data_IF_681564732752
#
_entry.id   IF_681564732752
#
_cell.length_a   1.000
_cell.length_b   1.000
_cell.length_c   1.000
_cell.angle_alpha   90.00
_cell.angle_beta   90.00
_cell.angle_gamma   90.00
#
_symmetry.space_group_name_H-M   'P 1'
#
loop_
_entity.id
_entity.type
_entity.pdbx_description
1 polymer ?
#
# COMPACT_ATOMS: atom_id res chain seq x y z
N UNK A 1 2.71 -0.75 -5.53
CA UNK A 1 2.67 0.04 -4.48
C UNK A 1 2.99 -0.32 -3.40
N UNK A 2 3.06 0.23 -2.64
CA UNK A 2 3.40 -0.39 -0.70
C UNK A 2 2.44 0.11 0.19
N UNK A 3 2.51 -0.83 1.49
CA UNK A 3 2.40 -0.61 2.86
C UNK A 3 2.99 -0.15 3.73
N UNK A 4 2.40 1.34 4.09
CA UNK A 4 3.14 2.19 5.39
C UNK A 4 2.93 2.05 6.47
N UNK A 5 2.91 1.01 7.50
CA UNK A 5 2.63 0.81 8.58
C UNK A 5 3.37 0.84 10.10
N UNK A 6 2.42 0.69 10.89
CA UNK A 6 3.38 0.95 12.23
C UNK A 6 3.11 -0.77 12.37
N UNK A 7 3.88 -1.44 13.56
CA UNK A 7 4.30 -3.19 14.11
C UNK A 7 3.06 -3.01 14.48
N UNK A 8 2.09 -4.24 14.06
CA UNK A 8 0.82 -4.81 14.56
C UNK A 8 -0.22 -4.10 14.24
N UNK A 9 0.13 -2.77 13.36
CA UNK A 9 -1.13 -2.48 12.78
C UNK A 9 -2.26 -3.48 11.63
N UNK A 10 -1.27 -4.19 11.53
CA UNK A 10 -1.76 -5.28 10.97
C UNK A 10 -1.76 -5.41 8.75
N UNK A 11 -0.35 -4.91 8.74
CA UNK A 11 0.23 -4.86 7.59
C UNK A 11 0.27 -6.19 6.61
N UNK A 12 0.63 -7.17 7.46
CA UNK A 12 0.98 -8.53 7.01
C UNK A 12 -0.40 -8.61 7.08
N UNK A 13 -1.41 -9.03 7.54
CA UNK A 13 -2.94 -9.56 7.76
C UNK A 13 -3.30 -9.02 6.25
N UNK A 14 -3.35 -7.53 5.87
CA UNK A 14 -3.82 -6.69 4.89
C UNK A 14 -3.16 -6.98 3.70
N UNK A 15 -1.83 -7.21 3.88
CA UNK A 15 -0.66 -7.53 2.30
C UNK A 15 -1.84 -9.60 2.34
N UNK A 16 -1.55 -10.09 2.95
CA UNK A 16 -1.93 -11.54 2.63
C UNK A 16 -3.95 -11.54 2.08
N UNK A 17 -4.36 -10.74 2.32
CA UNK A 17 -5.70 -10.70 1.92
C UNK A 17 -5.30 -9.66 0.73
N UNK A 18 -5.02 -8.62 0.18
CA UNK A 18 -4.74 -8.44 -1.22
C UNK A 18 -4.43 -9.41 -2.12
N UNK A 19 -3.63 -10.13 -1.47
CA UNK A 19 -3.23 -11.07 -2.56
C UNK A 19 -3.77 -12.68 -2.44
N UNK A 20 -4.38 -12.84 -1.80
CA UNK A 20 -5.99 -14.06 -1.64
C UNK A 20 -6.81 -13.21 -2.51
N UNK A 21 -7.64 -12.18 -2.55
CA UNK A 21 -8.48 -11.23 -3.39
C UNK A 21 -7.91 -11.57 -4.87
N UNK A 22 -6.71 -11.07 -5.02
CA UNK A 22 -6.48 -11.42 -6.64
C UNK A 22 -6.41 -12.83 -6.79
N UNK A 23 -6.76 -13.85 -6.33
CA UNK A 23 -6.77 -15.03 -6.65
C UNK A 23 -5.37 -15.89 -6.28
N UNK A 24 -4.43 -15.13 -6.02
CA UNK A 24 -2.78 -16.04 -5.62
C UNK A 24 -2.85 -16.95 -4.82
N UNK A 25 -3.65 -17.11 -3.75
CA UNK A 25 -3.58 -18.24 -2.25
C UNK A 25 -5.32 -17.89 -2.57
N UNK A 26 -5.56 -19.40 -1.43
CA UNK A 26 -6.90 -19.29 -1.00
C UNK A 26 -7.69 -18.03 0.24
N UNK A 27 -8.04 -18.03 0.10
CA UNK A 27 -8.94 -17.01 0.92
C UNK A 27 -9.06 -17.59 2.86
N UNK A 28 -9.04 -18.96 2.68
CA UNK A 28 -8.84 -19.75 4.35
C UNK A 28 -7.42 -19.42 4.94
N UNK A 29 -6.41 -19.21 3.53
CA UNK A 29 -5.16 -19.03 4.57
C UNK A 29 -4.62 -17.59 4.52
N UNK A 30 -5.51 -16.72 4.35
CA UNK A 30 -5.53 -15.45 4.12
C UNK A 30 -5.77 -14.51 5.88
N UNK A 31 -4.16 -14.01 5.85
CA UNK A 31 -3.95 -13.43 7.15
C UNK A 31 -3.46 -14.28 7.95
N UNK A 32 -3.07 -15.61 8.17
CA UNK A 32 -2.42 -16.87 8.66
C UNK A 32 -1.43 -17.53 7.71
N UNK A 33 -1.05 -17.10 6.90
CA UNK A 33 -0.51 -18.11 6.03
C UNK A 33 1.75 -17.15 5.72
N UNK A 34 1.21 -15.62 6.15
CA UNK A 34 2.20 -14.40 5.99
C UNK A 34 3.10 -15.28 4.86
N UNK A 35 2.41 -14.73 3.44
CA UNK A 35 2.61 -15.47 2.30
C UNK A 35 4.20 -14.90 2.11
N UNK A 36 4.25 -13.39 2.55
CA UNK A 36 5.52 -12.57 2.22
C UNK A 36 6.25 -12.65 3.30
N UNK A 37 6.04 -13.18 4.35
CA UNK A 37 7.39 -13.62 5.61
C UNK A 37 7.92 -15.00 5.00
N UNK A 38 8.98 -14.86 4.22
CA UNK A 38 9.64 -16.16 3.49
C UNK A 38 11.17 -16.66 4.47
N UNK A 39 11.26 -15.67 5.63
CA UNK A 39 12.33 -16.11 6.46
C UNK A 39 11.95 -16.23 7.74
N UNK A 40 12.55 -17.72 8.16
CA UNK A 40 12.23 -18.26 9.40
C UNK A 40 12.21 -17.22 10.64
N UNK A 41 13.26 -16.76 10.69
CA UNK A 41 13.19 -15.11 11.49
C UNK A 41 12.33 -14.52 11.65
N UNK A 42 11.64 -13.98 10.18
CA UNK A 42 9.96 -13.11 10.43
C UNK A 42 9.15 -13.90 11.08
N UNK A 43 8.94 -15.27 10.41
CA UNK A 43 7.73 -15.97 11.08
C UNK A 43 7.82 -16.39 12.22
N UNK A 44 9.33 -16.85 13.03
CA UNK A 44 9.31 -16.63 14.52
C UNK A 44 9.08 -15.31 15.28
N UNK A 45 8.98 -14.27 15.17
CA UNK A 45 9.05 -13.18 15.65
C UNK A 45 7.96 -12.21 15.26
N UNK A 46 7.45 -12.55 14.07
CA UNK A 46 6.12 -12.27 13.84
C UNK A 46 6.19 -10.72 13.28
N UNK A 47 7.42 -9.76 12.82
CA UNK A 47 7.83 -8.75 12.03
C UNK A 47 8.55 -9.11 10.71
N UNK A 48 7.84 -8.50 9.50
CA UNK A 48 8.85 -8.08 8.48
C UNK A 48 9.91 -7.49 8.50
N UNK A 49 10.98 -8.28 8.20
CA UNK A 49 12.34 -8.11 7.74
C UNK A 49 13.00 -7.22 6.40
N UNK A 50 12.36 -8.24 5.60
CA UNK A 50 12.88 -8.07 4.50
C UNK A 50 11.27 -7.64 3.40
N UNK A 51 12.01 -6.98 2.53
CA UNK A 51 11.06 -6.52 1.74
C UNK A 51 10.79 -7.64 0.36
N UNK A 52 9.43 -8.07 0.44
CA UNK A 52 8.80 -8.88 -0.25
C UNK A 52 8.18 -8.50 -1.67
N UNK A 53 7.55 -9.00 -2.62
CA UNK A 53 7.18 -8.35 -3.73
C UNK A 53 5.89 -9.31 -4.44
N UNK A 54 4.57 -8.90 -4.75
CA UNK A 54 3.70 -9.84 -4.90
C UNK A 54 3.32 -8.98 -6.19
N UNK A 55 3.08 -9.83 -7.86
CA UNK A 55 2.10 -9.15 -8.61
C UNK A 55 0.88 -9.71 -9.09
N UNK A 56 -0.09 -8.67 -8.72
CA UNK A 56 -1.59 -8.92 -8.76
C UNK A 56 -2.15 -8.34 -9.72
N UNK A 57 -3.59 -9.48 -10.52
CA UNK A 57 -4.14 -8.60 -11.70
C UNK A 57 -5.70 -8.50 -10.59
N UNK A 58 -6.07 -7.21 -11.16
CA UNK A 58 -7.28 -6.65 -10.40
C UNK A 58 -8.33 -6.09 -11.43
N UNK A 59 -9.48 -6.12 -11.42
CA UNK A 59 -10.44 -6.00 -12.66
C UNK A 59 -10.61 -4.69 -11.76
N UNK A 60 -11.27 -3.65 -12.63
CA UNK A 60 -12.29 -2.57 -12.33
C UNK A 60 -12.97 -1.78 -13.54
N UNK A 61 -14.06 -1.94 -13.22
CA UNK A 61 -15.30 -1.48 -14.67
C UNK A 61 -14.65 -2.38 -15.88
N UNK A 62 -14.35 -3.74 -15.40
CA UNK A 62 -14.05 -4.04 -17.19
C UNK A 62 -12.41 -4.55 -17.50
N UNK A 63 -11.23 -3.28 -17.57
CA UNK A 63 -10.08 -3.45 -18.03
C UNK A 63 -9.54 -4.28 -16.12
N UNK A 64 -8.53 -4.93 -16.78
CA UNK A 64 -7.18 -5.33 -16.26
C UNK A 64 -6.12 -4.55 -15.77
N UNK A 65 -6.29 -4.40 -14.48
CA UNK A 65 -5.06 -3.86 -14.28
C UNK A 65 -3.59 -4.51 -12.94
N UNK A 66 -2.40 -4.68 -13.83
CA UNK A 66 -1.33 -5.58 -12.86
C UNK A 66 -0.56 -4.34 -11.60
N UNK A 67 -1.27 -4.89 -10.42
CA UNK A 67 -0.77 -4.29 -9.30
C UNK A 67 0.62 -4.56 -8.82
N UNK A 68 1.51 -4.08 -8.87
CA UNK A 68 2.92 -4.71 -7.96
C UNK A 68 2.92 -4.23 -6.52
N UNK A 69 2.60 -5.01 -5.79
CA UNK A 69 2.79 -4.79 -3.92
C UNK A 69 4.34 -4.83 -3.52
N UNK A 70 4.94 -4.11 -3.01
CA UNK A 70 5.73 -4.16 -2.09
C UNK A 70 5.75 -4.40 -0.64
N UNK A 71 5.88 -5.53 0.02
CA UNK A 71 5.74 -5.32 1.57
C UNK A 71 6.36 -4.76 2.20
N UNK A 72 6.68 -4.01 2.51
CA UNK A 72 7.84 -3.15 3.57
C UNK A 72 8.31 -3.91 5.15
N UNK A 73 9.50 -3.29 5.49
CA UNK A 73 9.37 -3.05 7.21
C UNK A 73 8.78 -2.50 7.76
N UNK A 74 8.02 -2.88 9.02
CA UNK A 74 7.68 -2.09 9.96
C UNK A 74 8.48 -1.42 10.63
N UNK A 75 9.65 -1.68 11.03
CA UNK A 75 10.79 -1.48 12.03
C UNK A 75 11.78 -0.04 11.35
N UNK A 76 12.16 0.59 12.23
CA UNK A 76 12.74 2.08 12.26
C UNK A 76 14.20 1.48 11.80
N UNK A 77 14.40 0.39 12.18
CA UNK A 77 15.64 0.19 12.12
C UNK A 77 16.42 -0.42 10.70
N UNK A 78 14.93 -0.99 9.88
CA UNK A 78 15.15 -0.76 8.04
C UNK A 78 14.83 0.52 7.68
N UNK A 79 15.12 1.24 8.15
CA UNK A 79 14.92 2.54 7.51
C UNK A 79 15.50 2.82 6.00
N UNK A 80 16.94 2.33 5.58
CA UNK A 80 17.65 2.13 4.52
C UNK A 80 16.47 0.70 3.23
N UNK A 81 15.98 -0.13 3.61
CA UNK A 81 15.14 -0.82 2.93
C UNK A 81 13.46 -0.54 2.97
N UNK A 82 13.00 0.28 3.45
CA UNK A 82 12.03 1.23 3.21
C UNK A 82 11.97 2.46 2.22
N UNK A 83 13.74 2.83 2.43
CA UNK A 83 13.42 4.05 1.59
C UNK A 83 13.84 3.51 -0.27
N UNK A 84 14.40 2.11 -0.14
CA UNK A 84 14.81 1.47 -1.41
C UNK A 84 13.38 1.19 -1.68
N UNK A 85 12.41 0.60 -1.25
CA UNK A 85 11.41 -0.12 -1.49
C UNK A 85 10.26 0.80 -1.85
N UNK A 86 10.51 2.67 -1.49
CA UNK A 86 9.49 3.34 -1.40
C UNK A 86 10.38 4.25 -2.76
N UNK A 87 10.94 3.94 -3.32
CA UNK A 87 12.09 4.57 -4.64
C UNK A 87 11.19 3.27 -5.81
N UNK A 88 10.65 2.19 -5.11
CA UNK A 88 10.40 0.99 -6.84
C UNK A 88 9.00 1.53 -6.79
N UNK A 89 8.00 2.13 -5.79
CA UNK A 89 6.47 2.12 -5.99
C UNK A 89 6.21 4.01 -5.93
N UNK A 90 5.38 3.47 -6.63
CA UNK A 90 3.89 5.14 -7.36
C UNK A 90 3.36 5.54 -6.26
N UNK A 91 2.78 4.89 -5.32
CA UNK A 91 1.82 4.75 -4.57
C UNK A 91 1.67 3.99 -3.26
N UNK A 92 1.44 4.43 -2.19
CA UNK A 92 1.30 3.98 -0.68
C UNK A 92 -0.15 3.63 -0.64
N UNK A 93 -0.29 2.76 0.47
CA UNK A 93 -1.27 2.43 1.41
C UNK A 93 -0.90 2.82 2.76
N UNK A 94 -1.28 4.24 3.44
CA UNK A 94 -0.87 4.28 4.77
C UNK A 94 -1.87 3.52 5.89
N UNK A 95 -1.48 2.68 6.93
CA UNK A 95 -2.10 1.69 7.42
C UNK A 95 -2.60 2.87 8.92
N UNK A 96 -3.22 3.10 9.13
CA UNK A 96 -3.25 3.57 10.64
C UNK A 96 -4.29 2.83 11.69
N UNK A 97 -4.09 2.25 12.77
CA UNK A 97 -4.89 1.48 13.61
C UNK A 97 -5.96 2.64 14.01
N UNK A 98 -7.51 2.18 14.11
CA UNK A 98 -7.97 2.83 14.59
C UNK A 98 -8.05 3.40 16.45
N UNK A 99 -8.16 2.43 16.87
CA UNK A 99 -7.45 2.49 18.35
C UNK A 99 -6.17 2.82 18.95
N UNK A 100 -5.17 2.96 18.12
CA UNK A 100 -3.84 3.77 18.74
C UNK A 100 -4.03 4.90 17.75
N UNK A 101 -4.24 5.33 16.78
CA UNK A 101 -3.92 6.24 15.68
C UNK A 101 -2.72 5.85 14.72
N UNK A 102 -2.09 6.82 14.58
CA UNK A 102 -1.01 7.07 13.74
C UNK A 102 0.33 7.45 15.08
N UNK A 103 1.42 6.23 14.62
CA UNK A 103 2.63 5.92 15.82
C UNK A 103 3.47 6.64 15.03
N UNK A 104 4.80 6.90 15.97
CA UNK A 104 5.83 7.51 15.20
C UNK A 104 6.74 6.59 14.50
N UNK A 105 6.79 5.61 14.15
CA UNK A 105 6.76 4.49 12.95
C UNK A 105 6.22 4.88 11.55
N UNK A 106 5.24 5.07 11.82
CA UNK A 106 4.16 5.37 10.77
C UNK A 106 4.51 6.72 10.24
N UNK A 107 4.27 7.52 11.21
CA UNK A 107 4.92 9.21 10.38
C UNK A 107 6.61 9.28 9.86
N UNK A 108 7.45 8.24 10.44
CA UNK A 108 8.60 8.16 9.76
C UNK A 108 8.67 7.63 8.77
N UNK A 109 7.81 6.10 8.18
CA UNK A 109 7.66 5.37 7.18
C UNK A 109 6.98 6.57 5.90
N UNK A 110 6.02 7.32 6.58
CA UNK A 110 4.93 8.26 5.71
C UNK A 110 6.02 9.20 4.98
N UNK A 111 6.73 9.91 5.96
CA UNK A 111 8.12 10.93 5.72
C UNK A 111 9.20 10.02 4.41
N UNK A 112 9.47 9.24 4.75
CA UNK A 112 10.21 8.31 3.69
C UNK A 112 9.39 8.37 2.25
N UNK A 113 7.98 8.02 2.20
CA UNK A 113 7.01 7.94 0.91
C UNK A 113 6.91 8.94 -0.03
N UNK A 114 6.43 10.22 1.13
CA UNK A 114 6.51 11.94 0.87
C UNK A 114 7.88 11.58 -0.02
N UNK A 115 9.19 12.11 0.85
CA UNK A 115 10.09 12.65 0.32
C UNK A 115 10.56 11.91 -1.19
N UNK A 116 10.09 10.58 -1.57
CA UNK A 116 10.41 9.99 -2.60
C UNK A 116 8.99 9.83 -3.67
N UNK A 117 8.67 10.95 -3.31
CA UNK A 117 7.28 11.46 -4.10
C UNK A 117 6.13 10.38 -4.15
N UNK A 118 6.28 9.56 -3.04
CA UNK A 118 4.79 8.45 -3.41
C UNK A 118 3.64 9.07 -2.46
N UNK A 119 2.69 8.92 -4.04
CA UNK A 119 1.36 9.10 -3.30
C UNK A 119 0.52 8.55 -2.49
N UNK A 120 0.41 9.12 -1.48
CA UNK A 120 -0.29 7.98 -0.57
C UNK A 120 -2.38 8.19 -0.60
N UNK A 121 -2.32 7.02 -0.27
CA UNK A 121 -4.15 6.71 0.56
C UNK A 121 -3.96 6.27 1.93
N UNK A 122 -5.13 6.65 2.18
CA UNK A 122 -5.43 6.20 4.19
C UNK A 122 -5.88 5.25 4.12
N UNK A 123 -6.14 3.45 4.83
CA UNK A 123 -6.41 2.97 4.95
C UNK A 123 -6.89 3.21 7.38
N UNK A 124 -7.97 3.17 7.63
CA UNK A 124 -7.76 3.16 9.40
C UNK A 124 -8.19 1.74 9.42
N UNK A 125 -7.45 0.86 9.68
CA UNK A 125 -7.53 -1.05 9.99
C UNK A 125 -7.98 -1.02 11.77
N UNK A 126 -8.82 -2.06 11.90
CA UNK A 126 -9.05 -2.58 13.57
C UNK A 126 -10.51 -1.80 13.78
N UNK A 127 -10.75 -1.52 12.91
CA UNK A 127 -12.47 -0.42 13.16
C UNK A 127 -13.36 -1.60 14.18
N UNK A 128 -13.35 -2.86 13.94
CA UNK A 128 -13.72 -4.39 14.41
C UNK A 128 -13.85 -3.85 16.04
N UNK A 129 -12.14 -3.25 16.48
CA UNK A 129 -12.17 -3.26 17.73
C UNK A 129 -12.02 -2.04 18.40
N UNK A 130 -12.83 -1.14 17.88
CA UNK A 130 -13.37 0.07 18.07
C UNK A 130 -15.44 -0.21 18.77
N UNK A 131 -16.26 -0.65 17.91
CA UNK A 131 -17.19 -1.19 18.15
C UNK A 131 -17.22 -2.25 19.19
N UNK A 132 -16.16 -3.57 19.25
CA UNK A 132 -16.52 -4.56 20.00
C UNK A 132 -15.71 -4.94 21.55
N UNK A 133 -14.71 -3.90 21.18
CA UNK A 133 -13.66 -3.77 22.35
C UNK A 133 -14.00 -2.92 23.23
N UNK A 134 -14.16 -1.51 22.57
CA UNK A 134 -14.61 -0.62 23.02
C UNK A 134 -15.47 -0.14 23.25
N UNK A 135 -16.65 -0.70 22.64
CA UNK A 135 -17.81 -0.33 22.77
C UNK A 135 -18.00 1.37 22.35
N UNK A 136 -17.63 1.96 21.61
CA UNK A 136 -17.56 3.42 21.44
C UNK A 136 -18.88 3.40 20.41
N UNK A 137 -19.81 4.60 20.46
CA UNK A 137 -20.26 4.84 19.15
C UNK A 137 -20.03 5.41 18.23
N UNK A 138 -21.31 6.10 17.20
CA UNK A 138 -20.78 6.65 16.05
C UNK A 138 -20.05 7.78 16.06
N UNK A 139 -20.53 9.10 16.55
CA UNK A 139 -19.79 10.43 17.16
C UNK A 139 -18.86 10.23 17.50
N UNK A 140 -18.76 9.37 18.46
CA UNK A 140 -16.96 9.59 18.77
C UNK A 140 -16.08 8.84 17.72
N UNK A 141 -16.44 7.66 16.83
CA UNK A 141 -15.99 6.60 16.08
C UNK A 141 -15.09 7.64 14.89
N UNK A 142 -16.14 8.69 14.49
CA UNK A 142 -15.77 9.94 13.87
C UNK A 142 -14.90 10.68 14.55
N UNK A 143 -15.39 11.36 15.14
CA UNK A 143 -13.80 11.94 15.95
C UNK A 143 -12.74 11.09 16.25
N UNK A 144 -12.43 10.42 16.18
CA UNK A 144 -11.16 9.60 16.29
C UNK A 144 -10.74 9.74 14.57
N UNK A 145 -11.66 8.91 13.64
CA UNK A 145 -10.58 9.04 12.27
C UNK A 145 -11.15 10.45 11.33
N UNK A 146 -11.18 11.85 12.19
CA UNK A 146 -10.99 12.97 11.80
C UNK A 146 -9.58 13.52 12.38
N UNK A 147 -9.21 12.76 13.75
CA UNK A 147 -7.44 13.13 13.99
C UNK A 147 -6.95 12.07 13.71
N UNK A 148 -7.19 11.31 13.23
CA UNK A 148 -6.28 10.67 12.59
C UNK A 148 -5.74 10.95 11.01
N UNK A 149 -6.60 11.30 10.09
CA UNK A 149 -6.87 12.00 8.95
C UNK A 149 -5.98 13.64 8.83
N UNK A 150 -6.07 14.11 9.84
CA UNK A 150 -5.46 15.46 10.68
C UNK A 150 -4.27 15.38 10.63
N UNK A 151 -4.22 14.39 11.37
CA UNK A 151 -2.67 14.15 11.52
C UNK A 151 -1.88 13.27 10.12
N UNK A 152 -2.74 12.59 9.47
CA UNK A 152 -1.70 12.35 7.83
C UNK A 152 -1.55 13.47 7.10
N UNK A 153 -2.56 13.96 7.15
CA UNK A 153 -2.90 15.43 6.33
C UNK A 153 -1.66 16.05 6.80
N UNK A 154 -1.43 16.48 8.15
CA UNK A 154 -0.48 17.09 8.78
C UNK A 154 0.92 17.08 8.00
N UNK A 155 1.12 15.64 8.03
CA UNK A 155 2.43 14.90 7.81
C UNK A 155 2.47 15.18 6.49
N UNK A 156 1.73 15.03 5.37
CA UNK A 156 1.29 15.15 3.82
C UNK A 156 1.57 16.99 3.82
N UNK A 157 1.12 17.70 4.16
CA UNK A 157 1.45 19.06 4.39
C UNK A 157 3.06 19.29 4.65
N UNK A 158 3.84 19.16 5.21
CA UNK A 158 4.67 19.24 6.07
C UNK A 158 5.97 18.64 4.94
N UNK A 159 5.58 17.35 4.46
CA UNK A 159 6.91 16.47 3.61
C UNK A 159 6.67 16.68 2.55
N UNK A 160 5.37 16.69 1.66
CA UNK A 160 5.15 16.18 0.43
C UNK A 160 5.62 17.63 -0.02
N UNK A 161 5.94 17.36 -1.69
CA UNK A 161 6.25 18.40 -2.47
C UNK A 161 5.60 19.44 -2.40
N UNK A 162 5.81 20.81 -2.78
CA UNK A 162 4.58 22.03 -2.18
C UNK A 162 3.88 22.08 -3.38
N UNK A 163 3.87 21.51 -4.56
CA UNK A 163 2.93 21.72 -5.95
C UNK A 163 2.11 20.23 -5.75
N UNK A 164 2.53 19.10 -4.97
CA UNK A 164 1.32 17.99 -4.95
C UNK A 164 1.01 17.72 -3.02
N UNK A 165 1.50 18.68 -2.46
CA UNK A 165 0.94 18.56 -1.07
C UNK A 165 -0.68 18.72 -0.82
N UNK A 166 -0.67 19.72 -1.80
CA UNK A 166 -2.43 19.94 -1.51
C UNK A 166 -3.06 19.19 -2.35
N UNK A 167 -2.92 18.95 -3.06
CA UNK A 167 -3.96 17.35 -3.95
C UNK A 167 -3.19 16.21 -3.29
N UNK A 168 -2.43 15.47 -2.76
CA UNK A 168 -2.45 14.74 -1.99
C UNK A 168 -2.90 14.31 -0.51
N UNK A 169 -3.66 15.40 -0.15
CA UNK A 169 -3.92 15.45 1.14
C UNK A 169 -5.39 14.48 1.15
N UNK A 170 -5.48 13.25 2.11
CA UNK A 170 -6.56 12.30 2.56
C UNK A 170 -7.78 13.13 2.77
N UNK A 171 -8.80 12.38 2.16
CA UNK A 171 -10.06 13.09 2.27
C UNK A 171 -10.97 11.93 2.01
N UNK A 172 -12.00 11.62 2.87
CA UNK A 172 -13.19 10.78 3.01
C UNK A 172 -14.16 11.34 1.95
N UNK A 173 -14.27 12.35 1.02
CA UNK A 173 -15.27 12.93 0.08
C UNK A 173 -14.24 12.67 -1.22
N UNK A 174 -13.26 12.61 -1.10
CA UNK A 174 -11.96 12.16 -2.32
C UNK A 174 -12.01 10.94 -2.48
N UNK A 175 -12.30 9.77 -1.81
CA UNK A 175 -12.41 8.69 -2.13
C UNK A 175 -10.97 7.92 -1.27
N UNK A 176 -10.05 8.51 -0.93
CA UNK A 176 -8.60 9.00 -0.52
C UNK A 176 -8.26 7.95 0.87
N UNK A 177 -9.22 7.70 1.49
CA UNK A 177 -9.72 7.17 2.76
C UNK A 177 -10.56 6.07 2.83
N UNK A 178 -10.51 4.84 3.09
CA UNK A 178 -11.03 4.15 3.22
C UNK A 178 -10.81 3.65 4.98
N UNK A 179 -11.80 2.63 5.77
CA UNK A 179 -11.63 2.30 6.79
C UNK A 179 -12.48 0.61 7.26
N UNK A 180 -12.13 -0.02 7.48
CA UNK A 180 -12.24 -1.68 8.18
C UNK A 180 -11.57 -2.57 8.65
N UNK A 181 -12.00 -3.22 8.62
CA UNK A 181 -11.01 -4.61 10.05
C UNK A 181 -10.22 -5.50 8.88
N UNK A 182 -8.97 -5.58 8.41
CA UNK A 182 -8.25 -6.58 7.93
C UNK A 182 -8.04 -7.98 8.44
N UNK A 183 -8.37 -7.94 9.72
CA UNK A 183 -9.12 -9.73 10.33
C UNK A 183 -10.32 -10.33 9.97
N UNK A 184 -10.68 -9.51 9.87
CA UNK A 184 -12.18 -9.87 9.08
C UNK A 184 -12.64 -9.47 7.23
N UNK A 185 -11.39 -9.28 6.98
CA UNK A 185 -11.14 -8.62 5.45
C UNK A 185 -12.25 -7.83 4.97
N UNK A 186 -12.85 -7.09 5.70
CA UNK A 186 -13.77 -6.14 5.01
C UNK A 186 -12.95 -4.58 5.26
N UNK A 187 -14.06 -3.88 4.22
CA UNK A 187 -12.95 -2.25 3.97
C UNK A 187 -14.75 -1.62 3.56
N UNK A 188 -14.63 -0.01 3.81
CA UNK A 188 -15.08 0.58 3.15
C UNK A 188 -14.81 2.06 2.86
N UNK A 189 -15.02 2.40 1.91
CA UNK A 189 -15.13 4.11 1.27
C UNK A 189 -16.04 4.50 0.79
N UNK A 190 -16.25 5.58 0.78
CA UNK A 190 -17.45 6.91 0.35
C UNK A 190 -17.86 6.23 -0.89
N UNK A 191 -16.97 5.70 -2.05
CA UNK A 191 -17.21 5.66 -3.70
C UNK A 191 -18.35 3.92 -3.51
N UNK A 192 -17.09 3.28 -2.59
CA UNK A 192 -17.40 1.90 -2.43
C UNK A 192 -19.12 1.64 -2.00
N UNK A 193 -19.42 2.88 -0.52
CA UNK A 193 -20.58 2.99 0.00
C UNK A 193 -21.73 3.31 -1.41
N UNK A 194 -21.61 4.14 -1.81
CA UNK A 194 -22.23 4.32 -2.98
C UNK A 194 -22.34 3.58 -4.05
N UNK A 195 -21.50 2.55 -4.32
CA UNK A 195 -22.14 1.51 -5.35
C UNK A 195 -22.73 0.39 -4.72
N UNK A 196 -21.92 -0.40 -3.28
CA UNK A 196 -22.41 -1.29 -2.43
C UNK A 196 -24.12 -0.73 -2.02
N UNK A 197 -24.32 0.33 -1.91
CA UNK A 197 -25.60 0.90 -0.97
C UNK A 197 -25.84 0.90 0.96
N UNK A 198 -24.59 0.14 0.74
CA UNK A 198 -24.31 -0.33 2.40
C UNK A 198 -23.96 1.05 3.21
N UNK A 199 -25.00 1.08 4.09
CA UNK A 199 -24.75 2.48 5.06
C UNK A 199 -23.95 2.26 6.23
N UNK A 200 -23.31 3.45 6.91
CA UNK A 200 -22.60 3.27 8.07
C UNK A 200 -23.57 2.78 9.24
N UNK A 201 -24.83 2.99 9.44
CA UNK A 201 -25.11 2.04 10.47
C UNK A 201 -25.48 0.73 10.66
N UNK A 202 -25.96 0.19 9.19
CA UNK A 202 -25.60 -1.64 8.59
C UNK A 202 -23.86 -2.12 9.35
N UNK A 203 -22.82 -1.27 9.36
CA UNK A 203 -21.43 -1.53 9.48
C UNK A 203 -21.53 -1.53 10.97
N UNK A 204 -21.92 -1.03 11.82
CA UNK A 204 -22.30 -1.03 13.66
C UNK A 204 -23.38 -2.36 13.75
N UNK A 205 -24.17 -2.97 12.70
CA UNK A 205 -25.30 -3.73 13.30
C UNK A 205 -24.28 -5.23 13.04
N UNK A 206 -23.54 -5.30 12.13
CA UNK A 206 -22.69 -6.21 11.58
C UNK A 206 -21.85 -6.77 12.52
N UNK A 207 -21.34 -5.59 12.83
CA UNK A 207 -20.21 -5.82 13.77
C UNK A 207 -20.67 -6.01 15.14
N UNK A 208 -21.76 -5.65 15.90
CA UNK A 208 -22.09 -6.12 17.01
C UNK A 208 -23.20 -7.65 16.87
N UNK A 209 -23.61 -7.91 15.91
CA UNK A 209 -23.92 -9.18 16.17
C UNK A 209 -23.05 -10.10 15.50
N UNK A 210 -21.69 -10.01 15.66
CA UNK A 210 -20.30 -10.69 15.57
C UNK A 210 -21.06 -11.39 13.91
N UNK A 211 -21.49 -11.05 12.86
CA UNK A 211 -21.52 -10.88 11.96
C UNK A 211 -20.83 -10.37 10.67
N UNK A 212 -19.66 -9.96 10.95
CA UNK A 212 -18.56 -9.68 10.29
C UNK A 212 -18.55 -10.26 8.96
N UNK A 213 -18.28 -11.67 8.91
CA UNK A 213 -18.34 -12.18 7.84
C UNK A 213 -18.97 -12.26 6.60
N UNK A 214 -20.16 -11.98 6.85
CA UNK A 214 -20.70 -11.45 5.85
C UNK A 214 -21.28 -9.91 5.37
N UNK A 215 -20.75 -9.17 6.21
CA UNK A 215 -20.18 -7.86 5.68
C UNK A 215 -19.09 -8.10 5.30
N UNK A 216 -17.77 -8.98 5.04
CA UNK A 216 -16.74 -9.09 4.16
C UNK A 216 -17.31 -10.04 2.79
N UNK A 217 -18.25 -10.58 2.67
CA UNK A 217 -18.91 -10.84 1.31
C UNK A 217 -19.54 -9.62 0.75
N UNK A 218 -20.06 -8.77 1.48
CA UNK A 218 -20.89 -7.45 0.99
C UNK A 218 -19.96 -6.46 0.31
N UNK A 219 -18.61 -6.31 1.46
CA UNK A 219 -17.99 -5.03 1.09
C UNK A 219 -16.19 -5.85 1.61
N UNK A 220 -15.87 -6.93 0.61
CA UNK A 220 -14.39 -7.49 0.84
C UNK A 220 -13.42 -6.17 1.03
N UNK A 221 -12.89 -6.39 1.68
CA UNK A 221 -11.85 -4.96 2.28
C UNK A 221 -10.40 -5.45 1.08
N UNK A 222 -9.86 -6.30 0.37
CA UNK A 222 -9.06 -6.36 -0.48
C UNK A 222 -10.09 -5.64 -1.87
N UNK A 223 -10.97 -5.63 -2.06
CA UNK A 223 -11.73 -5.25 -3.50
C UNK A 223 -11.67 -3.85 -3.26
N UNK A 224 -12.33 -3.28 -1.99
CA UNK A 224 -12.23 -2.03 -1.80
C UNK A 224 -11.15 -1.10 -1.82
N UNK A 225 -9.66 -1.77 -1.32
CA UNK A 225 -8.51 -1.48 -1.18
C UNK A 225 -7.73 -1.21 -2.77
N UNK A 226 -8.11 -2.36 -3.57
CA UNK A 226 -7.16 -2.60 -5.01
C UNK A 226 -8.15 -1.48 -5.84
N UNK A 227 -9.74 -1.46 -5.80
CA UNK A 227 -10.46 -0.46 -6.20
C UNK A 227 -10.00 0.99 -6.18
N UNK A 228 -9.31 1.47 -4.69
CA UNK A 228 -8.78 2.88 -4.16
C UNK A 228 -7.79 3.29 -4.83
N UNK A 229 -6.84 1.99 -5.02
CA UNK A 229 -5.60 1.73 -5.59
C UNK A 229 -5.61 1.85 -7.13
N UNK A 230 -6.26 1.58 -7.68
CA UNK A 230 -6.85 1.82 -9.12
C UNK A 230 -6.90 2.95 -9.66
N UNK A 231 -7.69 3.61 -8.34
CA UNK A 231 -8.89 4.88 -8.85
C UNK A 231 -7.38 6.14 -8.11
N UNK A 232 -6.77 6.08 -7.63
CA UNK A 232 -6.12 6.87 -6.70
C UNK A 232 -4.78 6.96 -7.14
N UNK A 233 -3.93 6.25 -7.02
CA UNK A 233 -2.49 5.90 -7.11
C UNK A 233 -2.28 6.29 -8.59
N UNK A 234 -0.87 6.93 -8.87
CA UNK A 234 -0.86 7.13 -10.63
C UNK A 234 -0.50 5.96 -11.25
N UNK A 235 -0.42 5.65 -12.39
CA UNK A 235 0.33 4.64 -12.83
C UNK A 235 1.65 5.22 -12.98
N UNK A 236 2.67 4.20 -13.68
CA UNK A 236 4.00 4.43 -14.06
C UNK A 236 4.32 5.70 -14.91
N UNK A 237 3.78 5.73 -16.24
CA UNK A 237 3.73 6.64 -17.02
C UNK A 237 3.44 7.99 -16.57
N UNK A 238 2.20 8.24 -15.33
CA UNK A 238 2.02 9.82 -14.73
C UNK A 238 3.19 9.45 -13.75
N UNK A 239 3.84 8.88 -12.72
CA UNK A 239 4.22 9.19 -11.64
C UNK A 239 5.71 9.15 -12.16
N UNK A 240 5.93 8.87 -13.26
CA UNK A 240 7.81 8.75 -13.80
C UNK A 240 8.14 10.48 -13.94
N UNK A 241 7.21 10.99 -14.67
CA UNK A 241 7.31 12.63 -15.33
C UNK A 241 8.00 13.26 -13.73
N UNK A 242 7.45 13.10 -12.23
CA UNK A 242 7.67 14.25 -11.16
C UNK A 242 8.91 12.99 -10.18
N UNK A 243 8.56 11.85 -10.29
CA UNK A 243 9.65 11.03 -10.23
C UNK A 243 11.04 11.15 -10.28
N UNK A 244 11.47 10.82 -11.52
CA UNK A 244 12.73 10.60 -12.17
C UNK A 244 13.50 11.79 -11.69
N UNK A 245 12.78 12.67 -11.67
CA UNK A 245 14.17 14.04 -11.56
C UNK A 245 14.33 14.12 -10.32
N UNK A 246 13.66 13.37 -9.02
CA UNK A 246 14.09 13.43 -7.86
C UNK A 246 14.87 11.78 -7.85
N UNK A 247 14.91 11.10 -8.10
CA UNK A 247 15.53 10.00 -7.79
C UNK A 247 16.72 9.99 -8.72
N UNK A 248 16.80 10.59 -9.99
CA UNK A 248 18.01 10.00 -10.82
C UNK A 248 18.46 11.49 -11.15
N UNK A 249 20.09 11.65 -10.65
CA UNK A 249 20.88 12.49 -10.74
C UNK A 249 21.43 13.11 -12.13
N UNK A 250 21.20 12.24 -13.29
CA UNK A 250 22.17 12.15 -14.67
C UNK A 250 21.09 13.40 -15.59
N UNK A 251 21.64 13.68 -16.64
CA UNK A 251 20.90 14.51 -17.75
C UNK A 251 19.28 14.10 -17.75
N UNK A 252 18.52 14.93 -17.28
CA UNK A 252 17.21 14.35 -17.76
C UNK A 252 16.57 14.77 -19.37
N UNK A 253 17.24 15.51 -20.15
CA UNK A 253 17.50 15.93 -21.83
C UNK A 253 18.26 14.97 -22.41
N UNK A 254 19.10 13.60 -21.45
CA UNK A 254 19.71 12.93 -22.13
C UNK A 254 18.21 11.72 -22.94
N UNK A 255 19.06 10.85 -24.10
CA UNK A 255 17.73 9.69 -24.09
C UNK A 255 17.62 8.99 -23.25
N UNK A 256 18.31 8.54 -22.34
CA UNK A 256 18.02 7.88 -21.15
C UNK A 256 17.33 8.83 -20.30
N UNK A 257 17.13 9.77 -20.02
CA UNK A 257 16.00 10.80 -18.85
C UNK A 257 14.73 10.44 -19.77
N UNK A 258 14.73 11.01 -20.67
CA UNK A 258 13.55 11.04 -21.60
C UNK A 258 12.80 9.83 -21.60
N UNK A 259 13.54 8.73 -21.85
CA UNK A 259 13.06 7.25 -21.83
C UNK A 259 12.31 6.90 -20.47
N UNK A 260 13.16 7.22 -19.18
CA UNK A 260 12.79 7.20 -18.05
C UNK A 260 11.45 7.91 -17.66
N UNK A 261 11.54 9.07 -18.16
CA UNK A 261 10.53 9.93 -17.90
C UNK A 261 9.34 9.33 -18.42
N UNK A 262 9.14 8.91 -19.78
CA UNK A 262 8.05 8.75 -20.61
C UNK A 262 7.26 7.25 -20.15
N UNK A 263 8.39 6.60 -19.30
CA UNK A 263 8.34 4.79 -19.49
C UNK A 263 8.13 4.08 -20.73
N UNK A 264 9.44 4.72 -21.57
CA UNK A 264 9.34 4.32 -23.13
C UNK A 264 9.99 2.44 -23.05
N UNK A 265 9.40 1.61 -23.57
CA UNK A 265 9.57 0.29 -23.64
C UNK A 265 10.25 0.03 -24.29
N UNK A 266 10.78 0.74 -25.55
CA UNK A 266 11.34 0.85 -26.49
C UNK A 266 13.48 1.61 -26.36
N UNK A 267 12.98 2.06 -25.49
CA UNK A 267 14.35 2.97 -25.26
C UNK A 267 15.05 2.46 -24.61
N UNK A 268 16.25 2.94 -23.84
CA UNK A 268 17.73 2.46 -23.19
C UNK A 268 16.80 1.79 -21.98
N UNK A 269 17.29 0.42 -21.70
CA UNK A 269 17.26 -0.12 -20.46
C UNK A 269 17.74 0.39 -19.22
N UNK A 270 17.01 1.17 -18.44
CA UNK A 270 16.97 1.52 -16.83
C UNK A 270 16.46 0.46 -15.70
N UNK A 271 17.48 0.25 -14.88
CA UNK A 271 16.70 -0.70 -13.68
C UNK A 271 17.49 -0.39 -12.48
N UNK A 272 16.71 0.25 -11.86
CA UNK A 272 16.59 0.30 -10.25
C UNK A 272 16.88 -1.29 -8.95
N UNK A 273 18.14 -1.51 -9.20
CA UNK A 273 18.07 -2.62 -7.84
C UNK A 273 18.14 -2.10 -6.92
N UNK A 274 16.40 -2.58 -5.94
CA UNK A 274 16.34 -2.07 -4.53
C UNK A 274 16.80 -3.22 -3.30
N UNK A 275 16.84 -4.86 -4.28
CA UNK A 275 17.62 -5.73 -3.00
C UNK A 275 18.30 -6.72 -3.73
N UNK A 276 18.93 -7.25 -3.19
CA UNK A 276 19.59 -8.54 -3.42
C UNK A 276 20.03 -9.44 -2.17
N UNK A 277 19.54 -10.50 -2.51
CA UNK A 277 19.72 -11.84 -1.43
C UNK A 277 20.74 -13.08 -1.91
N UNK A 278 21.07 -13.71 -1.40
CA UNK A 278 21.62 -15.29 -1.54
C UNK A 278 20.19 -16.30 -2.06
N UNK A 279 20.06 -16.82 -2.83
CA UNK A 279 18.98 -18.05 -3.00
C UNK A 279 19.86 -19.22 -3.15
N UNK A 280 19.68 -20.26 -2.87
CA UNK A 280 20.73 -21.71 -2.37
C UNK A 280 20.82 -22.48 -3.55
N UNK A 281 19.86 -22.48 -4.63
CA UNK A 281 19.89 -22.93 -5.82
C UNK A 281 19.99 -21.98 -6.81
N UNK A 282 20.00 -20.35 -6.88
CA UNK A 282 20.33 -19.63 -7.99
C UNK A 282 21.30 -18.57 -7.86
N UNK A 283 21.64 -18.72 -6.85
CA UNK A 283 22.80 -17.93 -6.43
C UNK A 283 22.58 -16.23 -5.53
N UNK A 284 23.08 -15.01 -6.60
CA UNK A 284 22.65 -14.58 -5.60
C UNK A 284 21.40 -13.77 -7.07
N UNK A 285 20.65 -13.25 -6.22
CA UNK A 285 19.45 -12.79 -6.91
C UNK A 285 18.85 -11.34 -6.62
N UNK A 286 18.85 -10.70 -7.75
CA UNK A 286 18.56 -9.20 -7.69
C UNK A 286 17.21 -8.68 -8.24
N UNK A 287 16.13 -8.18 -7.36
CA UNK A 287 15.33 -7.45 -7.57
C UNK A 287 15.15 -6.34 -7.73
N UNK A 288 14.21 -5.69 -8.59
CA UNK A 288 14.57 -4.22 -9.17
C UNK A 288 13.45 -3.54 -9.58
N UNK A 289 13.08 -2.37 -9.86
CA UNK A 289 12.49 -1.54 -10.96
C UNK A 289 12.84 -1.36 -12.35
N UNK A 290 12.23 -2.03 -13.48
CA UNK A 290 12.83 -1.29 -14.46
C UNK A 290 11.90 0.05 -15.17
N UNK A 291 12.71 0.84 -15.15
CA UNK A 291 12.14 2.34 -15.41
C UNK A 291 12.11 2.43 -17.46
N UNK A 292 12.75 2.03 -17.78
CA UNK A 292 12.59 2.27 -19.62
C UNK A 292 13.66 0.91 -19.84
N UNK A 293 13.22 0.76 -21.55
CA UNK A 293 13.71 -0.29 -21.65
C UNK A 293 12.76 -1.66 -21.86
N UNK A 294 13.40 -3.06 -21.67
CA UNK A 294 12.93 -4.29 -22.09
C UNK A 294 13.80 -4.82 -21.64
N UNK A 295 13.88 -6.10 -20.43
CA UNK A 295 14.57 -7.22 -20.02
C UNK A 295 13.70 -8.69 -20.78
N UNK A 296 14.87 -9.30 -21.31
CA UNK A 296 14.16 -10.96 -21.72
C UNK A 296 15.08 -11.45 -21.09
N UNK A 297 14.60 -12.74 -20.62
CA UNK A 297 15.02 -13.91 -20.41
C UNK A 297 16.17 -14.41 -21.02
N UNK A 298 17.35 -14.54 -20.32
CA UNK A 298 18.63 -14.87 -20.89
C UNK A 298 19.54 -13.78 -21.53
N UNK A 299 18.93 -12.77 -21.32
CA UNK A 299 19.83 -11.45 -21.54
C UNK A 299 20.67 -11.16 -20.12
N UNK A 300 22.13 -10.63 -20.42
CA UNK A 300 22.98 -10.21 -19.73
C UNK A 300 23.07 -8.60 -19.55
N UNK A 301 22.82 -8.13 -18.60
CA UNK A 301 22.34 -6.38 -18.16
C UNK A 301 23.21 -5.98 -17.76
N UNK A 302 24.08 -4.50 -17.86
CA UNK A 302 25.25 -4.28 -17.42
C UNK A 302 25.35 -3.07 -16.08
#
# INVERSE_FOLDING_TARGET
IAIAAHIDHGKTTLSDNLIAGAGMMSEELAGKSRVLDFDEQESARGITINAASASMVHVVDGPDYLINLIDTPGHVDFGGDVTRAMRAVDGCIILACAVEGTMPQTETVVRQALKEKVRPVLFINKVDRLINELQIDGPEMMSRFEKIITKVNKLISTYAPEDLGKEWQVSVQKGTVAFGSAYYNWGMSIPYMQKSKINFKQIFEYCHDDNQKELAKLAPGHTVLLDMTVDKHPSPVVAQKYRIPNIWQGDLESGVGKAMMECDPDGPLSLMITKIWMDPHAGEVAVGRVYSGRIKHGESVW
#
